data_IF_452499353000
#
_entry.id   IF_452499353000
#
_cell.length_a   1.000
_cell.length_b   1.000
_cell.length_c   1.000
_cell.angle_alpha   90.00
_cell.angle_beta   90.00
_cell.angle_gamma   90.00
#
_symmetry.space_group_name_H-M   'P 1'
#
loop_
_entity.id
_entity.type
_entity.pdbx_description
1 polymer ?
#
# COMPACT_ATOMS: atom_id res chain seq x y z
N UNK A 1 -17.24 -49.25 -76.45
CA UNK A 1 -17.15 -48.51 -75.64
C UNK A 1 -18.60 -47.62 -75.19
N UNK A 2 -19.05 -47.83 -74.35
CA UNK A 2 -20.30 -47.40 -74.20
C UNK A 2 -20.23 -46.91 -72.28
N UNK A 3 -20.12 -45.60 -72.22
CA UNK A 3 -20.21 -45.22 -70.65
C UNK A 3 -22.19 -44.76 -70.39
N UNK A 4 -22.63 -45.29 -69.37
CA UNK A 4 -24.05 -45.00 -68.89
C UNK A 4 -23.06 -43.92 -67.98
N UNK A 5 -23.71 -42.47 -68.23
CA UNK A 5 -24.93 -42.33 -67.58
C UNK A 5 -25.39 -42.87 -66.26
N UNK A 6 -24.81 -41.67 -65.52
CA UNK A 6 -25.17 -40.38 -64.98
C UNK A 6 -26.64 -40.01 -63.71
N UNK A 7 -26.07 -40.28 -62.84
CA UNK A 7 -27.13 -40.89 -61.98
C UNK A 7 -26.75 -41.13 -60.25
N UNK A 8 -25.87 -39.82 -59.48
CA UNK A 8 -25.96 -39.42 -58.14
C UNK A 8 -25.52 -38.40 -57.51
N UNK A 9 -26.38 -37.07 -58.22
CA UNK A 9 -25.63 -36.10 -57.70
C UNK A 9 -27.42 -35.49 -57.03
N UNK A 10 -28.37 -36.27 -57.65
CA UNK A 10 -29.77 -35.55 -56.97
C UNK A 10 -30.55 -36.19 -55.50
N UNK A 11 -29.66 -36.93 -55.15
CA UNK A 11 -30.30 -37.14 -53.69
C UNK A 11 -29.69 -36.67 -52.66
N UNK A 12 -28.68 -36.07 -52.38
CA UNK A 12 -27.99 -35.45 -51.60
C UNK A 12 -28.15 -33.62 -51.39
N UNK A 13 -28.24 -33.30 -52.93
CA UNK A 13 -29.43 -32.05 -52.88
C UNK A 13 -30.16 -31.92 -52.59
N UNK A 14 -31.37 -33.06 -52.76
CA UNK A 14 -32.75 -32.70 -52.30
C UNK A 14 -32.84 -33.25 -50.62
N UNK A 15 -31.90 -33.68 -50.09
CA UNK A 15 -31.78 -33.67 -48.41
C UNK A 15 -31.44 -32.53 -47.92
N UNK A 16 -30.10 -31.51 -48.62
CA UNK A 16 -29.54 -30.36 -48.30
C UNK A 16 -30.09 -29.48 -48.49
N UNK A 17 -31.15 -28.94 -49.38
CA UNK A 17 -32.41 -27.91 -49.64
C UNK A 17 -33.46 -27.62 -48.71
N UNK A 18 -33.57 -28.50 -47.33
CA UNK A 18 -34.53 -28.32 -46.71
C UNK A 18 -33.65 -27.28 -45.25
N UNK A 19 -32.24 -27.68 -45.35
CA UNK A 19 -30.97 -26.74 -44.80
C UNK A 19 -30.55 -25.75 -45.23
N UNK A 20 -30.21 -25.41 -46.39
CA UNK A 20 -30.46 -24.16 -47.10
C UNK A 20 -31.53 -23.12 -46.83
N UNK A 21 -32.64 -23.94 -47.49
CA UNK A 21 -33.63 -22.81 -47.12
C UNK A 21 -34.44 -22.51 -45.29
N UNK A 22 -33.82 -23.04 -45.01
CA UNK A 22 -34.11 -22.74 -43.45
C UNK A 22 -32.75 -21.85 -42.93
N UNK A 23 -31.64 -22.29 -43.19
CA UNK A 23 -30.58 -21.33 -42.96
C UNK A 23 -30.42 -19.93 -44.06
N UNK A 24 -30.95 -19.47 -45.04
CA UNK A 24 -31.17 -18.63 -45.78
C UNK A 24 -32.73 -17.83 -44.85
N UNK A 25 -33.66 -18.41 -45.09
CA UNK A 25 -34.65 -17.75 -43.99
C UNK A 25 -34.17 -17.14 -42.57
N UNK A 26 -33.50 -17.96 -42.02
CA UNK A 26 -32.23 -17.03 -40.81
C UNK A 26 -31.77 -16.08 -41.11
N UNK A 27 -30.84 -15.91 -42.45
CA UNK A 27 -29.98 -15.11 -42.74
C UNK A 27 -31.20 -14.06 -43.59
N UNK A 28 -31.77 -13.87 -44.16
CA UNK A 28 -32.83 -12.96 -44.71
C UNK A 28 -33.49 -11.95 -43.49
N UNK A 29 -33.70 -13.29 -42.35
CA UNK A 29 -34.62 -12.56 -41.34
C UNK A 29 -33.83 -11.81 -40.19
N UNK A 30 -32.25 -12.19 -40.13
CA UNK A 30 -31.42 -11.38 -39.44
C UNK A 30 -31.25 -9.65 -40.38
N UNK A 31 -30.84 -9.84 -41.52
CA UNK A 31 -30.16 -8.88 -42.35
C UNK A 31 -32.02 -7.98 -42.55
N UNK A 32 -32.99 -8.38 -42.56
CA UNK A 32 -34.25 -7.60 -42.20
C UNK A 32 -33.80 -6.79 -41.18
N UNK A 33 -33.71 -7.54 -39.71
CA UNK A 33 -33.25 -6.93 -38.66
C UNK A 33 -32.59 -6.36 -38.42
N UNK A 34 -31.25 -6.09 -38.99
CA UNK A 34 -30.17 -5.85 -38.87
C UNK A 34 -30.25 -4.08 -39.55
N UNK A 35 -31.39 -4.25 -40.84
CA UNK A 35 -31.27 -3.01 -41.47
C UNK A 35 -32.68 -1.77 -40.77
N UNK A 36 -33.16 -2.86 -40.13
CA UNK A 36 -34.62 -2.22 -39.73
C UNK A 36 -33.46 -1.23 -38.12
N UNK A 37 -32.95 -2.49 -37.64
CA UNK A 37 -31.68 -1.38 -36.72
C UNK A 37 -31.20 -0.31 -37.16
N UNK A 38 -30.73 -0.61 -38.04
CA UNK A 38 -29.70 0.61 -39.33
C UNK A 38 -30.35 1.99 -39.13
N UNK A 39 -31.61 1.65 -39.83
CA UNK A 39 -32.91 2.44 -39.91
C UNK A 39 -33.10 3.43 -38.97
N UNK A 40 -33.48 2.76 -37.88
CA UNK A 40 -33.97 3.29 -36.66
C UNK A 40 -32.84 3.94 -35.90
N UNK A 41 -31.86 3.87 -35.87
CA UNK A 41 -30.52 4.60 -35.48
C UNK A 41 -30.03 5.32 -35.69
N UNK A 42 -29.89 5.33 -37.26
CA UNK A 42 -30.10 6.55 -37.91
C UNK A 42 -31.28 7.82 -38.23
N UNK A 43 -32.82 7.17 -37.90
CA UNK A 43 -33.65 8.29 -37.74
C UNK A 43 -33.55 8.72 -36.55
N UNK A 44 -33.05 8.67 -35.65
CA UNK A 44 -33.03 9.34 -34.23
C UNK A 44 -31.46 9.06 -33.37
N UNK A 45 -30.46 9.81 -33.92
CA UNK A 45 -29.47 9.76 -33.21
C UNK A 45 -29.86 10.44 -31.93
N UNK A 46 -29.98 10.89 -31.75
CA UNK A 46 -30.21 11.78 -30.13
C UNK A 46 -31.03 10.54 -29.38
N UNK A 47 -31.98 9.40 -29.81
CA UNK A 47 -32.00 8.83 -28.67
C UNK A 47 -30.84 7.82 -28.98
N UNK A 48 -30.52 7.03 -29.71
CA UNK A 48 -29.14 6.46 -29.22
C UNK A 48 -28.04 6.97 -28.74
N UNK A 49 -27.87 8.23 -28.23
CA UNK A 49 -26.95 8.85 -27.64
C UNK A 49 -27.32 8.47 -26.10
N UNK A 50 -28.56 9.12 -26.12
CA UNK A 50 -28.82 8.60 -24.80
C UNK A 50 -28.85 7.28 -24.16
N UNK A 51 -29.33 6.61 -25.02
CA UNK A 51 -28.76 4.84 -25.00
C UNK A 51 -27.88 4.77 -24.21
N UNK A 52 -26.80 4.71 -25.14
CA UNK A 52 -25.24 4.92 -25.02
C UNK A 52 -24.82 5.43 -23.70
N UNK A 53 -25.17 6.77 -23.40
CA UNK A 53 -24.52 7.72 -21.91
C UNK A 53 -25.58 6.76 -21.00
N UNK A 54 -26.39 6.00 -20.56
CA UNK A 54 -27.10 5.31 -20.02
C UNK A 54 -26.29 3.61 -19.57
N UNK A 55 -26.30 2.89 -21.14
CA UNK A 55 -25.29 1.92 -20.99
C UNK A 55 -23.81 2.52 -20.22
N UNK A 56 -23.22 3.77 -20.63
CA UNK A 56 -22.00 3.76 -20.13
C UNK A 56 -22.09 4.31 -18.51
N UNK A 57 -23.32 5.16 -17.89
CA UNK A 57 -23.03 5.12 -16.47
C UNK A 57 -23.43 4.04 -15.82
N UNK A 58 -24.24 2.93 -16.30
CA UNK A 58 -24.40 1.55 -15.40
C UNK A 58 -22.83 1.06 -15.76
N UNK A 59 -22.12 0.51 -16.55
CA UNK A 59 -20.87 0.10 -16.67
C UNK A 59 -19.89 0.79 -15.69
N UNK A 60 -19.59 2.75 -15.98
CA UNK A 60 -19.02 3.06 -15.20
C UNK A 60 -19.25 3.41 -13.70
N UNK A 61 -20.34 2.86 -13.08
CA UNK A 61 -20.66 2.62 -11.76
C UNK A 61 -20.03 1.47 -11.47
N UNK A 62 -19.83 0.37 -11.99
CA UNK A 62 -18.77 -0.96 -11.97
C UNK A 62 -17.09 -0.54 -12.13
N UNK A 63 -16.96 0.23 -12.48
CA UNK A 63 -15.70 0.24 -13.13
C UNK A 63 -15.10 1.09 -11.91
N UNK A 64 -15.66 2.21 -11.10
CA UNK A 64 -15.16 3.02 -10.48
C UNK A 64 -14.75 1.92 -8.86
N UNK A 65 -16.19 0.80 -8.57
CA UNK A 65 -15.85 -0.33 -7.77
C UNK A 65 -14.47 -1.19 -8.39
N UNK A 66 -14.01 -1.08 -9.16
CA UNK A 66 -12.56 -1.89 -9.49
C UNK A 66 -11.21 -1.17 -9.21
N UNK A 67 -11.77 0.05 -9.05
CA UNK A 67 -10.25 0.43 -8.91
C UNK A 67 -9.91 0.11 -7.12
N UNK A 68 -11.39 0.40 -6.74
CA UNK A 68 -10.94 0.05 -4.95
C UNK A 68 -10.40 -1.51 -4.65
N UNK A 69 -10.20 -2.25 -5.78
CA UNK A 69 -10.16 -3.88 -5.95
C UNK A 69 -8.71 -3.84 -6.39
N UNK A 70 -8.27 -3.43 -7.13
CA UNK A 70 -6.62 -3.71 -7.19
C UNK A 70 -5.92 -2.99 -6.07
N UNK A 71 -5.67 -4.23 -5.06
CA UNK A 71 -5.02 -4.54 -4.36
C UNK A 71 -3.41 -4.04 -5.11
N UNK A 72 -2.56 -3.28 -4.50
CA UNK A 72 -1.18 -3.05 -5.03
C UNK A 72 0.18 -4.29 -4.68
N UNK A 73 -0.84 -5.19 -4.06
CA UNK A 73 -0.04 -6.20 -3.61
C UNK A 73 0.76 -7.12 -4.93
N UNK A 74 2.22 -7.38 -4.46
CA UNK A 74 2.80 -8.35 -5.37
C UNK A 74 2.56 -9.74 -6.38
N UNK A 75 1.53 -10.27 -4.61
CA UNK A 75 0.84 -11.32 -5.01
C UNK A 75 -0.18 -11.10 -6.54
N UNK A 76 -0.06 -10.37 -7.49
CA UNK A 76 -0.70 -10.71 -8.80
C UNK A 76 0.60 -11.42 -9.71
N UNK A 77 2.09 -10.91 -9.67
CA UNK A 77 3.02 -11.41 -10.32
C UNK A 77 3.14 -13.12 -9.53
N UNK A 78 2.81 -13.50 -8.61
CA UNK A 78 3.04 -14.74 -8.16
C UNK A 78 2.80 -15.78 -8.60
N UNK A 79 2.72 -16.85 -9.64
CA UNK A 79 2.15 -17.83 -10.20
C UNK A 79 1.26 -18.58 -9.11
N UNK A 80 0.26 -18.75 -9.07
CA UNK A 80 -0.81 -19.38 -8.37
C UNK A 80 -0.37 -20.87 -8.05
N UNK A 81 -0.94 -21.18 -6.69
CA UNK A 81 -0.61 -22.62 -6.25
C UNK A 81 0.83 -23.13 -6.10
N UNK A 82 1.99 -22.52 -6.16
CA UNK A 82 3.60 -22.30 -6.10
C UNK A 82 3.65 -22.75 -4.15
N UNK A 83 4.16 -24.01 -3.56
CA UNK A 83 4.48 -23.85 -2.17
C UNK A 83 5.05 -22.61 -1.18
N UNK A 84 5.80 -21.64 -2.31
CA UNK A 84 6.41 -20.77 -1.93
C UNK A 84 5.33 -19.63 -1.56
N UNK A 85 4.12 -19.43 -2.21
CA UNK A 85 3.15 -18.89 -2.05
C UNK A 85 2.43 -18.56 -0.70
N UNK A 86 2.03 -19.83 -0.50
CA UNK A 86 1.56 -20.44 0.63
C UNK A 86 2.15 -19.69 1.69
N UNK A 87 3.42 -20.13 1.83
CA UNK A 87 4.64 -19.88 2.95
C UNK A 87 4.74 -18.65 2.92
N UNK A 88 4.53 -17.58 2.29
CA UNK A 88 5.03 -16.05 2.29
C UNK A 88 3.67 -15.39 2.99
N UNK A 89 2.21 -16.13 2.29
CA UNK A 89 1.15 -15.98 2.78
C UNK A 89 0.84 -15.79 4.48
N UNK A 90 1.88 -17.25 4.51
CA UNK A 90 1.59 -17.65 6.21
C UNK A 90 2.36 -16.80 7.26
N UNK A 91 3.57 -16.03 6.43
CA UNK A 91 4.51 -15.25 7.30
C UNK A 91 3.89 -14.01 7.07
N UNK A 92 3.16 -13.61 6.42
CA UNK A 92 2.47 -12.04 6.16
C UNK A 92 1.79 -11.85 7.16
N UNK A 93 0.59 -12.98 7.38
CA UNK A 93 -0.26 -13.13 8.87
C UNK A 93 0.68 -12.85 9.98
N UNK A 94 2.04 -13.58 10.30
CA UNK A 94 2.39 -13.28 11.33
C UNK A 94 3.81 -12.42 11.58
N UNK A 95 3.63 -11.88 10.47
CA UNK A 95 4.99 -10.54 10.34
C UNK A 95 4.46 -9.31 9.41
N UNK A 96 4.99 -7.90 9.99
CA UNK A 96 4.62 -7.02 8.59
C UNK A 96 5.88 -7.00 8.06
N UNK A 97 5.09 -7.06 6.76
CA UNK A 97 5.95 -7.46 5.36
C UNK A 97 6.45 -5.86 5.06
N UNK A 98 5.89 -4.77 5.21
CA UNK A 98 5.81 -3.41 4.37
C UNK A 98 7.04 -2.71 5.38
N UNK A 99 8.39 -2.31 4.42
CA UNK A 99 9.48 -1.19 5.24
C UNK A 99 9.74 -0.21 4.06
N UNK A 100 9.79 0.69 4.91
CA UNK A 100 10.19 2.28 4.36
C UNK A 100 11.65 2.35 4.74
N UNK A 101 12.59 3.06 4.30
CA UNK A 101 13.67 3.37 3.97
C UNK A 101 13.90 4.66 3.35
N UNK A 102 14.39 5.25 4.48
CA UNK A 102 15.08 6.27 3.97
C UNK A 102 16.26 7.06 4.14
N UNK A 103 16.72 7.46 2.98
CA UNK A 103 18.41 7.29 2.43
C UNK A 103 18.29 9.09 3.03
N UNK A 104 19.78 9.51 4.07
CA UNK A 104 19.43 10.57 4.27
C UNK A 104 21.23 10.90 3.97
N UNK A 105 22.09 11.67 3.04
CA UNK A 105 22.92 12.38 2.89
C UNK A 105 23.39 13.76 3.44
N UNK A 106 24.47 13.72 4.20
CA UNK A 106 25.58 14.83 4.35
C UNK A 106 25.97 15.24 3.41
N UNK A 107 26.25 16.27 3.49
CA UNK A 107 27.04 17.15 2.44
C UNK A 107 28.60 17.02 1.80
N UNK A 108 28.92 15.95 2.90
CA UNK A 108 30.25 15.18 2.71
C UNK A 108 30.36 13.83 1.77
N UNK A 109 29.22 13.71 1.62
CA UNK A 109 28.45 12.26 0.46
C UNK A 109 29.35 13.29 -0.98
N UNK A 110 29.25 14.15 -1.02
CA UNK A 110 29.20 14.85 -2.66
C UNK A 110 30.20 15.25 -2.70
N UNK A 111 31.08 15.94 -1.69
CA UNK A 111 32.72 16.96 -1.33
C UNK A 111 32.90 16.39 -0.18
N UNK A 112 34.35 15.86 -0.29
CA UNK A 112 35.09 15.39 0.61
C UNK A 112 35.93 16.15 1.52
N UNK A 113 35.74 17.74 1.09
CA UNK A 113 36.48 18.95 1.81
C UNK A 113 35.64 19.28 3.27
N UNK A 114 34.15 18.93 2.80
CA UNK A 114 33.25 19.10 3.95
C UNK A 114 33.77 18.57 5.16
N UNK A 115 33.87 18.14 6.75
CA UNK A 115 34.10 17.89 7.44
C UNK A 115 32.70 17.64 8.47
N UNK A 116 31.31 17.66 7.74
CA UNK A 116 29.98 17.37 8.59
C UNK A 116 30.17 16.07 8.77
N UNK A 117 29.38 15.62 9.56
CA UNK A 117 28.93 14.26 9.86
C UNK A 117 28.07 13.74 10.37
N UNK A 118 27.25 12.53 10.51
CA UNK A 118 25.98 12.20 10.32
C UNK A 118 25.32 12.19 12.33
N UNK A 119 26.63 12.30 12.51
CA UNK A 119 26.43 12.40 14.18
C UNK A 119 26.38 13.71 15.04
N UNK A 120 26.05 15.09 13.91
CA UNK A 120 26.13 16.05 14.38
C UNK A 120 24.97 16.50 15.06
N UNK A 121 24.62 17.18 15.93
CA UNK A 121 23.14 17.47 16.81
C UNK A 121 21.92 18.17 15.62
N UNK A 122 22.41 18.85 14.61
CA UNK A 122 21.37 19.52 13.28
C UNK A 122 21.46 18.53 13.07
N UNK A 123 22.15 17.46 12.49
CA UNK A 123 21.40 16.06 11.65
C UNK A 123 20.35 15.41 12.15
N UNK A 124 21.00 15.06 12.98
CA UNK A 124 20.31 14.21 14.57
C UNK A 124 19.20 14.71 14.55
N UNK A 125 18.44 16.15 15.06
CA UNK A 125 17.66 16.89 15.16
C UNK A 125 16.69 16.93 14.19
N UNK A 126 17.11 16.58 13.21
CA UNK A 126 16.61 17.24 12.34
C UNK A 126 15.89 15.39 11.92
N UNK A 127 16.46 14.46 11.89
CA UNK A 127 16.10 13.17 12.04
C UNK A 127 15.28 12.86 13.00
N UNK A 128 15.47 13.20 14.12
CA UNK A 128 14.74 13.08 14.94
C UNK A 128 12.73 13.90 15.60
N UNK A 129 13.10 14.97 14.35
CA UNK A 129 11.85 15.21 14.22
C UNK A 129 11.13 14.30 13.54
N UNK A 130 11.30 14.14 12.25
CA UNK A 130 11.09 13.64 11.37
C UNK A 130 9.91 12.11 11.72
N UNK A 131 11.14 11.67 12.59
CA UNK A 131 10.44 10.06 13.45
C UNK A 131 9.87 10.23 14.55
N UNK A 132 9.93 11.72 15.58
CA UNK A 132 8.68 11.88 16.96
C UNK A 132 9.65 12.10 17.65
N UNK A 133 10.03 12.66 19.05
CA UNK A 133 10.54 12.86 20.15
C UNK A 133 9.53 13.58 21.03
N UNK A 134 10.38 13.91 22.41
CA UNK A 134 9.77 14.90 23.64
C UNK A 134 9.68 16.45 23.14
N UNK A 135 10.16 16.84 22.25
CA UNK A 135 10.40 18.18 21.76
C UNK A 135 8.57 18.51 20.85
N UNK A 136 8.65 17.62 19.89
CA UNK A 136 7.55 17.92 19.00
C UNK A 136 6.37 16.84 19.56
N UNK A 137 6.06 16.13 20.46
CA UNK A 137 4.79 15.44 21.07
C UNK A 137 3.57 15.86 20.89
N UNK A 138 3.83 17.52 21.25
CA UNK A 138 2.43 18.63 21.36
C UNK A 138 1.89 18.88 19.79
N UNK A 139 2.76 18.51 18.78
CA UNK A 139 2.17 19.00 17.85
C UNK A 139 1.32 18.12 17.04
N UNK A 140 0.84 19.02 16.01
CA UNK A 140 -0.06 18.32 15.44
C UNK A 140 -0.09 17.10 14.79
N UNK A 141 -0.83 16.50 13.58
CA UNK A 141 -1.11 15.07 13.26
C UNK A 141 0.25 15.05 12.31
N UNK A 142 0.74 16.16 11.81
CA UNK A 142 2.28 16.60 10.50
C UNK A 142 3.47 16.61 11.34
N UNK A 143 2.98 17.45 12.72
CA UNK A 143 4.34 17.68 13.32
C UNK A 143 4.83 17.33 14.71
N UNK A 144 4.30 16.35 15.03
CA UNK A 144 4.46 14.91 15.99
C UNK A 144 5.28 14.09 15.60
N UNK A 145 6.43 13.54 14.47
CA UNK A 145 6.57 12.80 13.84
C UNK A 145 5.57 11.63 13.13
N UNK A 146 6.34 10.68 12.78
CA UNK A 146 6.27 9.62 12.45
C UNK A 146 5.17 8.42 13.00
N UNK A 147 6.14 8.11 14.46
CA UNK A 147 6.04 7.20 15.59
C UNK A 147 5.69 8.09 16.69
N UNK A 148 4.43 8.72 16.90
CA UNK A 148 4.35 9.42 17.86
C UNK A 148 3.34 8.32 19.22
N UNK A 149 2.55 7.25 18.70
CA UNK A 149 2.79 6.23 19.54
C UNK A 149 3.48 4.85 20.17
N UNK A 150 4.61 5.52 20.34
CA UNK A 150 6.26 4.20 20.36
C UNK A 150 5.56 3.06 20.74
N UNK A 151 4.31 3.20 22.02
CA UNK A 151 3.88 1.77 22.76
C UNK A 151 3.39 1.29 22.51
N UNK A 152 2.40 1.39 21.27
CA UNK A 152 1.04 0.82 20.52
C UNK A 152 1.02 0.08 20.10
N UNK A 153 2.27 -0.36 19.52
CA UNK A 153 2.71 -0.97 18.41
C UNK A 153 1.99 -1.09 16.71
N UNK A 154 1.79 0.37 16.62
CA UNK A 154 1.63 0.83 15.28
C UNK A 154 -0.31 1.00 15.28
N UNK A 155 -0.77 1.14 16.19
CA UNK A 155 -2.00 1.14 16.13
C UNK A 155 -2.66 2.40 15.93
N UNK A 156 -2.19 3.91 16.22
CA UNK A 156 -2.39 4.76 16.12
C UNK A 156 -1.69 5.69 15.06
N UNK A 157 -0.01 5.58 14.21
CA UNK A 157 0.00 5.55 13.35
C UNK A 157 0.25 4.76 11.96
N UNK A 158 0.37 3.41 12.36
CA UNK A 158 0.82 2.54 11.63
C UNK A 158 2.00 1.81 11.57
N UNK A 159 2.82 2.70 12.55
CA UNK A 159 4.00 2.62 12.50
C UNK A 159 4.88 1.59 13.65
N UNK A 160 5.29 0.23 13.32
CA UNK A 160 5.69 -0.86 14.53
C UNK A 160 6.75 -0.68 15.13
N UNK A 161 7.82 0.05 14.42
CA UNK A 161 9.11 0.56 14.89
C UNK A 161 9.85 1.41 13.97
N UNK A 162 10.85 2.40 14.52
CA UNK A 162 12.14 2.54 13.82
C UNK A 162 13.34 2.34 14.18
N UNK A 163 14.20 1.91 13.30
CA UNK A 163 15.75 2.24 13.73
C UNK A 163 16.59 3.52 12.83
N UNK A 164 17.12 4.13 13.72
CA UNK A 164 18.29 5.16 12.96
C UNK A 164 19.39 5.39 13.97
N UNK A 165 20.17 6.16 13.14
CA UNK A 165 21.07 7.08 14.91
C UNK A 165 20.48 7.78 15.73
N UNK A 166 19.86 8.45 15.63
CA UNK A 166 18.49 9.50 15.97
C UNK A 166 18.18 8.54 17.56
N UNK A 167 17.52 7.88 16.89
CA UNK A 167 16.88 6.58 17.90
C UNK A 167 17.66 6.13 18.76
N UNK A 168 19.00 5.78 18.63
CA UNK A 168 19.69 5.09 19.20
C UNK A 168 20.16 6.16 20.42
N UNK A 169 20.67 7.89 19.84
CA UNK A 169 20.81 8.75 20.54
C UNK A 169 19.95 8.89 22.13
N UNK A 170 18.70 9.31 21.20
CA UNK A 170 17.47 9.75 22.40
C UNK A 170 17.05 8.49 23.24
N UNK A 171 17.19 7.04 23.02
CA UNK A 171 17.10 5.76 23.85
C UNK A 171 18.14 5.94 25.06
N UNK A 172 19.78 5.86 24.15
CA UNK A 172 20.76 5.90 25.28
C UNK A 172 20.55 7.45 26.15
N UNK A 173 19.70 8.67 25.85
CA UNK A 173 19.53 9.67 26.29
C UNK A 173 18.91 9.48 27.80
N UNK A 174 17.68 8.90 27.31
CA UNK A 174 16.34 8.94 28.17
C UNK A 174 16.46 7.78 29.31
N UNK A 175 17.59 6.43 28.90
CA UNK A 175 17.41 5.32 29.71
C UNK A 175 17.53 6.01 31.20
N UNK A 176 18.65 6.90 31.22
CA UNK A 176 18.93 7.34 32.93
C UNK A 176 17.66 7.37 33.46
N UNK A 177 17.61 8.59 33.02
CA UNK A 177 15.75 8.93 33.51
C UNK A 177 14.61 7.95 33.62
N UNK A 178 14.15 7.35 32.39
CA UNK A 178 13.45 6.08 32.66
C UNK A 178 13.87 5.26 33.51
N UNK A 179 14.68 4.47 33.95
CA UNK A 179 15.57 3.84 35.25
C UNK A 179 15.32 4.28 36.33
N UNK A 180 15.82 5.96 36.33
CA UNK A 180 16.00 6.20 38.16
C UNK A 180 14.29 6.01 38.24
N UNK A 181 13.45 6.60 37.51
CA UNK A 181 11.84 6.87 38.16
C UNK A 181 11.31 5.35 37.74
N UNK A 182 12.06 4.50 36.67
CA UNK A 182 11.09 3.11 37.68
C UNK A 182 11.23 2.57 38.86
N UNK A 183 12.73 2.76 39.09
CA UNK A 183 13.77 2.42 40.53
C UNK A 183 13.05 3.00 41.36
N UNK A 184 12.67 4.25 41.63
CA UNK A 184 11.55 5.26 42.80
C UNK A 184 10.34 4.29 42.38
N UNK A 185 9.76 4.08 41.61
CA UNK A 185 8.06 3.63 41.32
C UNK A 185 8.14 2.31 41.74
N UNK A 186 9.18 1.05 41.19
CA UNK A 186 8.24 0.04 41.96
C UNK A 186 9.62 -0.62 42.67
N UNK A 187 10.75 0.27 43.03
CA UNK A 187 11.53 -0.45 44.39
C UNK A 187 11.68 0.36 45.54
N UNK A 188 11.52 1.70 45.23
CA UNK A 188 11.27 2.83 46.64
C UNK A 188 9.66 2.19 47.16
N UNK A 189 8.94 3.30 46.54
CA UNK A 189 7.37 3.39 46.61
C UNK A 189 6.89 1.84 47.33
N UNK A 190 7.36 0.94 46.32
CA UNK A 190 6.66 -0.31 47.07
C UNK A 190 6.95 -1.30 48.29
N UNK A 191 8.32 -0.34 48.86
CA UNK A 191 9.28 -0.64 50.07
C UNK A 191 9.01 0.05 50.91
N UNK A 192 8.84 1.46 51.47
CA UNK A 192 8.24 2.14 52.13
C UNK A 192 6.89 3.01 51.73
N UNK A 193 6.48 2.83 53.29
CA UNK A 193 5.22 3.71 53.44
C UNK A 193 4.56 4.06 53.34
N UNK A 194 5.62 5.02 52.50
CA UNK A 194 5.52 6.92 51.99
C UNK A 194 5.89 7.17 50.87
N UNK A 195 4.92 7.36 50.06
CA UNK A 195 5.34 7.54 48.75
C UNK A 195 5.91 8.70 48.62
N UNK A 196 7.17 8.39 47.94
CA UNK A 196 8.03 9.46 47.39
C UNK A 196 7.71 10.09 45.79
N UNK A 197 7.84 11.53 45.48
CA UNK A 197 7.47 11.76 43.78
C UNK A 197 8.78 11.52 43.76
N UNK A 198 8.41 10.59 42.42
CA UNK A 198 9.21 10.07 41.12
C UNK A 198 9.89 10.88 40.32
N UNK A 199 9.26 12.11 40.35
CA UNK A 199 9.81 12.93 38.89
C UNK A 199 11.51 13.76 39.01
N UNK A 200 12.18 12.41 39.35
CA UNK A 200 13.09 13.17 40.04
C UNK A 200 14.13 13.44 38.55
N UNK A 201 14.93 15.12 39.37
CA UNK A 201 15.76 15.63 38.24
C UNK A 201 16.82 14.81 37.81
N UNK A 202 17.44 14.74 36.53
CA UNK A 202 18.51 14.49 36.22
C UNK A 202 18.41 13.44 34.64
N UNK A 203 17.08 12.80 34.83
CA UNK A 203 16.66 11.96 33.53
C UNK A 203 17.08 12.85 32.20
N UNK A 204 17.71 12.21 31.48
CA UNK A 204 17.37 13.00 29.65
C UNK A 204 15.97 13.06 29.11
N UNK A 205 15.59 14.09 28.73
CA UNK A 205 14.61 13.60 27.73
C UNK A 205 14.65 12.75 26.59
N UNK A 206 13.47 11.76 25.94
CA UNK A 206 13.63 11.18 25.00
C UNK A 206 13.50 12.59 23.62
N UNK A 207 14.86 12.92 23.08
CA UNK A 207 15.03 13.82 22.94
C UNK A 207 16.93 14.09 22.62
N UNK A 208 17.03 14.45 21.21
CA UNK A 208 18.61 15.21 20.90
C UNK A 208 19.20 16.11 21.89
N UNK A 209 20.00 15.22 22.80
CA UNK A 209 20.93 16.26 23.85
C UNK A 209 21.72 17.36 22.70
N UNK A 210 22.68 17.95 23.53
CA UNK A 210 23.92 18.86 22.94
C UNK A 210 24.54 18.10 22.36
N UNK A 211 25.57 18.43 21.11
CA UNK A 211 26.46 17.65 21.04
C UNK A 211 27.74 17.39 21.78
N UNK A 212 27.58 17.70 23.34
CA UNK A 212 28.94 17.39 24.21
C UNK A 212 28.55 15.89 24.81
N UNK A 213 27.08 15.77 25.19
CA UNK A 213 26.56 14.69 25.36
C UNK A 213 26.63 13.77 24.17
N UNK A 214 25.94 13.75 22.70
CA UNK A 214 26.30 13.22 22.13
C UNK A 214 27.55 12.55 21.97
N UNK A 215 28.40 13.18 21.65
CA UNK A 215 30.16 12.80 21.75
C UNK A 215 30.18 12.12 22.69
N UNK A 216 29.97 12.23 23.99
CA UNK A 216 30.05 11.00 24.98
C UNK A 216 29.08 9.69 25.24
N UNK A 217 27.90 9.69 24.41
CA UNK A 217 27.35 8.52 24.03
C UNK A 217 27.59 7.95 23.01
N UNK A 218 28.69 8.32 21.83
CA UNK A 218 29.52 7.66 20.83
C UNK A 218 30.30 7.06 21.22
N UNK A 219 31.47 7.63 22.31
CA UNK A 219 33.03 7.50 22.53
C UNK A 219 32.82 5.83 23.35
#
# INVERSE_FOLDING_TARGET
MASPSGKTESGLATFLKPLSDVQERFKEGSMKRLDSMYDNILASPMMVVVLLILIAGAFGSQGLDFQEQIDDDVEIFLPDGAPSTELLLEVREEWSTDIAVIYIQTPNAMDPSFTTNITDEQFLKEMSWVEGDDDNANGDRTGRGIDYAKEDHGRSDGVLWIISPAQVIKEVNSADGRFNNSLCVHGINTRIPVEVNCDLPGGGRYAIPDQQRIDQIIE
#
